data_IF_339258904091
#
_entry.id   IF_339258904091
#
_cell.length_a   1.000
_cell.length_b   1.000
_cell.length_c   1.000
_cell.angle_alpha   90.00
_cell.angle_beta   90.00
_cell.angle_gamma   90.00
#
_symmetry.space_group_name_H-M   'P 1'
#
loop_
_entity.id
_entity.type
_entity.pdbx_description
1 polymer ?
#
# COMPACT_ATOMS: atom_id res chain seq x y z
N UNK A 1 -19.42 9.14 -42.89
CA UNK A 1 -18.56 10.29 -41.84
C UNK A 1 -19.47 10.02 -40.30
N UNK A 2 -19.69 9.40 -40.66
CA UNK A 2 -20.72 9.02 -38.81
C UNK A 2 -20.59 7.57 -38.35
N UNK A 3 -19.60 6.78 -39.21
CA UNK A 3 -19.23 5.48 -38.22
C UNK A 3 -17.86 4.99 -37.64
N UNK A 4 -17.17 6.71 -37.73
CA UNK A 4 -15.75 6.29 -37.35
C UNK A 4 -15.64 6.86 -36.11
N UNK A 5 -16.04 7.89 -35.47
CA UNK A 5 -16.28 7.87 -34.09
C UNK A 5 -16.78 6.92 -33.12
N UNK A 6 -17.24 6.03 -33.43
CA UNK A 6 -17.99 4.81 -32.47
C UNK A 6 -16.52 3.59 -31.91
N UNK A 7 -15.52 3.60 -32.69
CA UNK A 7 -14.33 2.98 -32.49
C UNK A 7 -13.62 3.65 -31.23
N UNK A 8 -13.67 5.24 -31.28
CA UNK A 8 -12.78 6.16 -30.46
C UNK A 8 -12.85 6.28 -29.02
N UNK A 9 -14.60 6.49 -28.67
CA UNK A 9 -15.19 6.89 -27.55
C UNK A 9 -15.48 5.69 -26.50
N UNK A 10 -14.78 4.13 -27.10
CA UNK A 10 -15.17 3.06 -25.74
C UNK A 10 -13.58 3.12 -25.00
N UNK A 11 -12.20 3.73 -25.66
CA UNK A 11 -11.52 3.52 -24.84
C UNK A 11 -10.94 4.19 -23.32
N UNK A 12 -12.32 5.04 -23.13
CA UNK A 12 -11.92 6.08 -22.11
C UNK A 12 -12.42 5.89 -20.69
N UNK A 13 -13.66 4.88 -20.15
CA UNK A 13 -14.47 4.21 -19.20
C UNK A 13 -14.40 2.62 -19.44
N UNK A 14 -12.39 2.26 -18.67
CA UNK A 14 -12.71 0.90 -18.26
C UNK A 14 -13.32 0.94 -17.43
N UNK A 15 -14.31 0.28 -17.46
CA UNK A 15 -15.41 -0.45 -16.00
C UNK A 15 -15.14 -1.44 -15.07
N UNK A 16 -15.18 -1.18 -13.74
CA UNK A 16 -14.72 -2.18 -12.94
C UNK A 16 -15.17 -3.77 -13.26
N UNK A 17 -15.86 -3.88 -13.90
CA UNK A 17 -16.25 -5.28 -14.32
C UNK A 17 -15.03 -5.75 -15.12
N UNK A 18 -14.67 -4.81 -16.43
CA UNK A 18 -13.65 -5.02 -17.18
C UNK A 18 -12.29 -5.29 -16.98
N UNK A 19 -11.86 -4.37 -15.50
CA UNK A 19 -10.65 -3.98 -15.11
C UNK A 19 -10.53 -5.66 -14.24
N UNK A 20 -11.59 -6.30 -13.58
CA UNK A 20 -11.83 -7.79 -12.94
C UNK A 20 -11.43 -9.01 -13.81
N UNK A 21 -12.34 -8.54 -14.97
CA UNK A 21 -12.21 -9.83 -16.54
C UNK A 21 -10.74 -9.65 -16.77
N UNK A 22 -10.07 -8.56 -16.94
CA UNK A 22 -8.74 -8.68 -17.32
C UNK A 22 -7.88 -8.80 -16.39
N UNK A 23 -8.07 -8.64 -14.73
CA UNK A 23 -6.87 -9.31 -14.11
C UNK A 23 -7.46 -10.47 -13.66
N UNK A 24 -8.61 -11.52 -14.03
CA UNK A 24 -8.66 -13.00 -13.63
C UNK A 24 -8.56 -13.54 -14.95
N UNK A 25 -7.88 -12.91 -16.20
CA UNK A 25 -6.97 -13.44 -17.34
C UNK A 25 -6.15 -13.86 -16.76
N UNK A 26 -5.04 -13.19 -16.03
CA UNK A 26 -3.51 -12.96 -15.80
C UNK A 26 -3.66 -14.50 -15.24
N UNK A 27 -1.77 -14.70 -15.22
CA UNK A 27 -1.14 -16.11 -15.08
C UNK A 27 -0.74 -15.25 -13.77
N UNK A 28 -0.88 -16.35 -12.23
CA UNK A 28 -0.35 -16.73 -10.94
C UNK A 28 0.45 -14.87 -10.85
N UNK A 29 1.71 -15.24 -11.83
CA UNK A 29 2.83 -14.28 -11.24
C UNK A 29 2.88 -12.66 -12.65
N UNK A 30 2.05 -12.54 -13.03
CA UNK A 30 1.42 -11.82 -13.81
C UNK A 30 0.42 -10.53 -12.97
N UNK A 31 0.03 -11.41 -11.88
CA UNK A 31 -1.20 -11.16 -11.05
C UNK A 31 -0.17 -10.17 -9.89
N UNK A 32 1.31 -11.32 -9.56
CA UNK A 32 2.00 -10.67 -8.32
C UNK A 32 2.71 -9.20 -8.90
N UNK A 33 3.17 -9.35 -10.01
CA UNK A 33 3.63 -7.87 -10.63
C UNK A 33 2.61 -7.06 -10.94
N UNK A 34 1.31 -6.94 -11.26
CA UNK A 34 -0.07 -5.89 -11.38
C UNK A 34 -0.07 -5.67 -9.57
N UNK A 35 0.01 -6.47 -8.67
CA UNK A 35 0.02 -6.26 -7.41
C UNK A 35 1.38 -5.07 -6.89
N UNK A 36 2.03 -5.38 -7.27
CA UNK A 36 3.56 -4.74 -6.86
C UNK A 36 3.29 -3.13 -7.46
N UNK A 37 3.44 -3.45 -8.51
CA UNK A 37 3.25 -1.76 -9.32
C UNK A 37 2.28 -1.06 -9.15
N UNK A 38 1.22 -1.69 -8.48
CA UNK A 38 -0.26 -0.99 -7.78
C UNK A 38 0.12 -0.09 -6.84
N UNK A 39 0.63 -1.09 -5.89
CA UNK A 39 1.10 -0.79 -4.26
C UNK A 39 2.02 0.35 -4.63
N UNK A 40 3.21 0.05 -5.33
CA UNK A 40 4.17 1.15 -5.65
C UNK A 40 3.59 2.69 -6.23
N UNK A 41 2.49 2.67 -7.04
CA UNK A 41 1.67 3.74 -7.52
C UNK A 41 1.08 4.57 -5.92
N UNK A 42 0.35 3.32 -5.76
CA UNK A 42 -0.62 3.98 -3.86
C UNK A 42 -0.06 4.77 -3.18
N UNK A 43 1.06 3.76 -3.05
CA UNK A 43 2.63 4.28 -1.78
C UNK A 43 2.93 5.85 -2.51
N UNK A 44 2.85 6.23 -3.57
CA UNK A 44 3.31 7.36 -4.33
C UNK A 44 2.25 8.82 -4.66
N UNK A 45 1.09 7.92 -4.67
CA UNK A 45 -0.24 8.90 -4.54
C UNK A 45 -0.64 9.61 -3.06
N UNK A 46 -0.27 8.12 -2.10
CA UNK A 46 -0.63 8.64 -0.69
C UNK A 46 0.21 9.58 -0.16
N UNK A 47 -0.31 10.66 0.64
CA UNK A 47 0.29 11.38 1.31
C UNK A 47 0.96 10.48 2.39
N UNK A 48 2.11 10.31 2.73
CA UNK A 48 2.69 9.63 4.08
C UNK A 48 1.73 10.52 5.05
N UNK A 49 1.31 9.95 6.47
CA UNK A 49 0.99 10.67 7.50
C UNK A 49 2.80 11.58 7.97
N UNK A 50 2.03 13.02 7.99
CA UNK A 50 3.47 13.37 8.63
C UNK A 50 4.37 13.03 9.40
N UNK A 51 5.22 12.64 9.47
CA UNK A 51 5.93 12.66 10.91
C UNK A 51 5.55 12.90 11.76
N UNK A 52 5.63 11.65 12.91
CA UNK A 52 5.12 11.70 14.52
C UNK A 52 6.28 12.67 15.37
N UNK A 53 5.76 13.65 15.74
CA UNK A 53 6.57 14.04 17.38
C UNK A 53 6.24 13.59 17.74
N UNK A 54 6.94 13.32 18.90
CA UNK A 54 7.24 12.25 20.53
C UNK A 54 7.66 13.07 21.23
N UNK A 55 7.28 13.45 22.24
CA UNK A 55 7.72 14.42 23.82
C UNK A 55 8.58 13.48 24.24
N UNK A 56 9.91 14.42 24.79
CA UNK A 56 11.17 13.88 25.41
C UNK A 56 10.81 12.85 26.39
N UNK A 57 9.76 13.21 27.36
CA UNK A 57 9.03 11.95 28.05
C UNK A 57 8.30 11.06 27.85
N UNK A 58 7.80 10.97 26.30
CA UNK A 58 6.97 9.43 26.42
C UNK A 58 8.50 9.04 25.73
N UNK A 59 9.37 9.45 25.00
CA UNK A 59 10.98 8.30 24.69
C UNK A 59 10.95 8.12 25.45
N UNK A 60 11.66 8.70 26.64
CA UNK A 60 12.32 8.24 28.09
C UNK A 60 11.31 7.37 28.97
N UNK A 61 10.42 7.25 28.96
CA UNK A 61 8.68 6.09 28.82
C UNK A 61 9.01 4.91 28.39
N UNK A 62 8.81 5.18 26.92
CA UNK A 62 9.84 3.73 26.22
C UNK A 62 10.71 3.43 26.31
N UNK A 63 11.73 3.98 26.45
CA UNK A 63 13.26 3.50 27.22
C UNK A 63 13.17 2.94 28.75
N UNK A 64 12.58 3.59 29.16
CA UNK A 64 12.73 2.77 30.69
C UNK A 64 11.68 1.06 30.77
N UNK A 65 10.75 1.15 30.20
CA UNK A 65 10.13 -0.36 29.80
C UNK A 65 10.74 -1.13 29.42
N UNK A 66 11.79 -0.67 27.88
CA UNK A 66 12.86 -1.67 27.19
C UNK A 66 13.39 -2.17 28.46
N UNK A 67 14.18 -1.13 28.51
CA UNK A 67 15.23 -1.78 30.14
C UNK A 67 14.67 -2.61 31.22
N UNK A 68 13.35 -2.24 31.57
CA UNK A 68 13.11 -2.87 32.76
C UNK A 68 12.73 -4.31 31.96
N UNK A 69 12.12 -4.88 30.36
CA UNK A 69 12.18 -5.83 29.87
C UNK A 69 13.57 -6.69 29.79
N UNK A 70 14.41 -5.90 29.57
CA UNK A 70 15.91 -6.10 29.38
C UNK A 70 16.41 -6.31 30.81
N UNK A 71 16.22 -5.98 31.97
CA UNK A 71 16.73 -6.45 33.09
C UNK A 71 15.60 -8.12 33.41
N UNK A 72 14.66 -8.14 33.36
CA UNK A 72 14.10 -9.65 33.73
C UNK A 72 14.29 -10.56 32.68
N UNK A 73 14.51 -10.35 31.28
CA UNK A 73 15.27 -11.04 30.42
C UNK A 73 16.54 -11.36 31.28
N UNK A 74 17.44 -11.05 31.36
CA UNK A 74 18.71 -11.42 31.81
C UNK A 74 18.31 -11.77 33.16
N UNK A 75 17.45 -11.18 33.88
CA UNK A 75 17.51 -12.52 35.46
C UNK A 75 16.78 -13.81 35.11
N UNK A 76 16.53 -13.97 34.09
CA UNK A 76 15.37 -14.90 33.77
C UNK A 76 14.21 -15.48 34.24
N UNK A 77 14.02 -14.15 34.27
CA UNK A 77 12.14 -13.88 34.74
C UNK A 77 11.23 -13.68 33.58
#
# INVERSE_FOLDING_TARGET
>A
MKQLLRTWYSFSMTTLTEIEAAADALSPEQKQELFLFLAARLRAAGQLPPPRDFSLKQIEEWIAKDEEGMRRLRAGQ
#
